data_IF_046777511080
#
_entry.id   IF_046777511080
#
_cell.length_a   1.000
_cell.length_b   1.000
_cell.length_c   1.000
_cell.angle_alpha   90.00
_cell.angle_beta   90.00
_cell.angle_gamma   90.00
#
_symmetry.space_group_name_H-M   'P 1'
#
loop_
_entity.id
_entity.type
_entity.pdbx_description
1 polymer ?
#
# COMPACT_ATOMS: atom_id res chain seq x y z
N UNK A 1 4.88 12.82 -3.54
CA UNK A 1 4.32 11.83 -4.40
C UNK A 1 2.97 11.27 -4.13
N UNK A 2 2.17 10.94 -5.21
CA UNK A 2 0.99 10.82 -4.91
C UNK A 2 0.75 9.02 -5.85
N UNK A 3 -0.35 8.48 -5.23
CA UNK A 3 -0.88 7.03 -5.77
C UNK A 3 -2.14 7.12 -6.37
N UNK A 4 -2.57 6.12 -7.33
CA UNK A 4 -4.17 5.97 -6.60
C UNK A 4 -4.48 4.66 -6.44
N UNK A 5 -5.41 5.10 -5.25
CA UNK A 5 -6.22 3.66 -4.39
C UNK A 5 -7.05 2.81 -5.52
N UNK A 6 -7.60 1.41 -4.90
CA UNK A 6 -8.04 0.98 -5.79
C UNK A 6 -9.70 1.26 -6.22
N UNK A 7 -9.84 2.89 -5.10
CA UNK A 7 -11.32 3.05 -5.25
C UNK A 7 -10.99 4.10 -7.21
N UNK A 8 -9.95 4.52 -7.27
CA UNK A 8 -10.01 5.71 -7.78
C UNK A 8 -9.24 7.10 -6.69
N UNK A 9 -9.18 7.15 -5.84
CA UNK A 9 -8.79 8.16 -4.78
C UNK A 9 -7.10 8.47 -4.72
N UNK A 10 -6.74 9.96 -5.09
CA UNK A 10 -5.36 9.87 -4.67
C UNK A 10 -4.91 10.21 -3.41
N UNK A 11 -3.90 9.18 -3.13
CA UNK A 11 -3.65 9.24 -1.93
C UNK A 11 -1.78 10.15 -2.26
N UNK A 12 -1.60 10.62 -1.08
CA UNK A 12 -0.60 11.76 -0.77
C UNK A 12 0.28 10.89 -0.17
N UNK A 13 1.41 10.74 -0.59
CA UNK A 13 2.49 10.11 0.11
C UNK A 13 3.70 10.98 0.51
N UNK A 14 3.79 10.66 1.50
CA UNK A 14 4.88 11.60 2.37
C UNK A 14 6.39 11.37 2.67
N UNK A 15 6.00 10.20 2.91
CA UNK A 15 7.23 9.13 3.68
C UNK A 15 6.96 7.71 2.81
N UNK A 16 7.93 7.39 1.56
CA UNK A 16 7.78 6.09 1.28
C UNK A 16 7.78 5.31 1.75
N UNK A 17 9.15 5.17 2.40
CA UNK A 17 9.67 4.32 3.27
C UNK A 17 8.98 3.92 4.38
N UNK A 18 8.20 4.93 5.18
CA UNK A 18 7.25 4.32 6.26
C UNK A 18 6.00 4.24 5.46
N UNK A 19 5.65 4.36 4.02
CA UNK A 19 4.01 3.83 3.71
C UNK A 19 4.39 2.41 3.69
N UNK A 20 5.12 2.43 3.09
CA UNK A 20 5.59 0.77 2.55
C UNK A 20 5.84 -0.08 3.29
N UNK A 21 6.62 0.08 5.06
CA UNK A 21 6.28 -0.60 5.73
C UNK A 21 5.05 -0.71 6.74
N UNK A 22 4.20 0.80 6.64
CA UNK A 22 2.77 0.54 7.18
C UNK A 22 2.16 -0.50 6.90
N UNK A 23 2.05 -0.57 5.30
CA UNK A 23 1.00 -1.01 4.33
C UNK A 23 1.31 -2.73 4.02
N UNK A 24 3.06 -3.19 4.30
CA UNK A 24 3.46 -4.30 4.87
C UNK A 24 2.83 -4.70 5.73
N UNK A 25 2.83 -4.56 7.00
CA UNK A 25 2.27 -5.38 8.25
C UNK A 25 -0.10 -5.21 8.20
N UNK A 26 -0.17 -3.82 7.40
CA UNK A 26 -1.63 -4.14 7.75
C UNK A 26 -2.24 -4.83 6.36
N UNK A 27 -1.41 -5.43 5.58
CA UNK A 27 -1.69 -6.58 4.42
C UNK A 27 -1.92 -8.02 5.38
N UNK A 28 -1.56 -7.95 6.42
CA UNK A 28 -1.05 -9.33 7.35
C UNK A 28 -2.25 -9.25 8.57
N UNK A 29 -2.60 -8.27 8.85
CA UNK A 29 -3.33 -7.73 10.18
C UNK A 29 -4.63 -8.39 9.74
N UNK A 30 -5.38 -8.91 10.81
CA UNK A 30 -6.67 -9.86 10.61
C UNK A 30 -7.23 -9.39 12.48
N UNK A 31 -8.77 -9.18 12.68
CA UNK A 31 -8.93 -9.45 13.93
C UNK A 31 -8.94 -10.68 15.02
N UNK A 32 -9.06 -10.65 15.88
CA UNK A 32 -9.38 -11.66 16.80
C UNK A 32 -9.85 -11.83 17.86
N UNK A 33 -11.85 -12.15 17.63
CA UNK A 33 -12.42 -13.27 16.18
C UNK A 33 -11.95 -12.35 14.72
N UNK A 34 -11.79 -13.19 13.49
CA UNK A 34 -11.90 -12.83 12.18
C UNK A 34 -13.16 -12.17 12.20
N UNK A 35 -13.59 -11.33 11.13
CA UNK A 35 -14.37 -10.70 10.97
C UNK A 35 -14.27 -10.70 9.66
N UNK A 36 -15.24 -10.16 8.58
CA UNK A 36 -15.87 -10.28 7.06
C UNK A 36 -14.97 -9.50 6.19
N UNK A 37 -15.10 -8.00 7.02
CA UNK A 37 -13.71 -7.14 6.41
C UNK A 37 -12.47 -7.13 6.40
N UNK A 38 -11.83 -8.08 7.19
CA UNK A 38 -10.59 -8.64 7.26
C UNK A 38 -10.04 -9.07 5.54
N UNK A 39 -10.61 -9.58 5.08
CA UNK A 39 -10.50 -10.03 3.50
C UNK A 39 -10.48 -8.77 2.71
N UNK A 40 -11.03 -7.86 2.56
CA UNK A 40 -11.31 -7.02 1.91
C UNK A 40 -10.29 -5.68 2.27
N UNK A 41 -10.10 -5.40 3.87
CA UNK A 41 -8.99 -4.61 4.31
C UNK A 41 -7.27 -4.81 3.90
N UNK A 42 -7.38 -6.56 3.68
CA UNK A 42 -5.97 -7.22 3.54
C UNK A 42 -5.82 -6.91 1.68
N UNK A 43 -7.04 -6.68 1.03
CA UNK A 43 -7.18 -6.92 -0.41
C UNK A 43 -6.41 -5.56 -0.57
N UNK A 44 -6.90 -4.47 0.24
CA UNK A 44 -7.18 -3.30 -0.11
C UNK A 44 -5.58 -2.87 -0.39
N UNK A 45 -4.38 -3.11 1.16
CA UNK A 45 -3.53 -3.29 1.90
C UNK A 45 -2.95 -3.50 0.83
N UNK A 46 -2.61 -4.83 0.46
CA UNK A 46 -1.95 -5.49 -0.58
C UNK A 46 -1.61 -5.05 -1.91
N UNK A 47 -2.81 -4.20 -2.31
CA UNK A 47 -2.82 -3.29 -3.20
C UNK A 47 -2.18 -2.08 -3.50
N UNK A 48 -2.14 -1.64 -2.44
CA UNK A 48 -1.38 -0.36 -2.02
C UNK A 48 0.11 -0.43 -1.40
N UNK A 49 0.39 -1.41 -0.88
CA UNK A 49 1.69 -2.02 -0.82
C UNK A 49 2.55 -2.41 -2.09
N UNK A 50 1.73 -2.95 -3.48
CA UNK A 50 2.64 -3.11 -4.53
C UNK A 50 2.62 -1.88 -5.21
N UNK A 51 1.72 -0.67 -5.22
CA UNK A 51 1.79 0.43 -5.77
C UNK A 51 2.93 1.00 -5.06
N UNK A 52 3.18 1.44 -4.07
CA UNK A 52 4.38 1.95 -3.52
C UNK A 52 5.60 1.48 -3.99
N UNK A 53 5.42 -0.02 -3.78
CA UNK A 53 7.31 -0.89 -3.57
C UNK A 53 7.44 -0.49 -5.84
N UNK A 54 6.60 -0.85 -6.23
CA UNK A 54 6.60 0.06 -7.89
C UNK A 54 6.81 1.05 -8.10
N UNK A 55 6.62 2.34 -7.33
CA UNK A 55 6.72 3.77 -6.78
C UNK A 55 8.36 3.59 -6.62
N UNK A 56 8.42 3.17 -5.42
CA UNK A 56 10.40 2.90 -4.93
C UNK A 56 11.03 2.57 -6.13
N UNK A 57 10.94 1.22 -6.91
CA UNK A 57 11.30 0.92 -7.75
C UNK A 57 11.93 2.10 -9.35
N UNK A 58 10.64 2.50 -9.58
CA UNK A 58 10.16 3.38 -10.76
C UNK A 58 11.98 4.63 -10.14
N UNK A 59 11.86 5.16 -8.68
CA UNK A 59 12.17 6.22 -8.73
C UNK A 59 13.88 5.96 -7.98
N UNK A 60 13.96 4.61 -8.01
CA UNK A 60 15.52 4.03 -7.95
C UNK A 60 15.79 3.63 -9.43
N UNK A 61 15.21 3.98 -10.38
CA UNK A 61 16.03 3.70 -11.85
C UNK A 61 16.81 4.60 -11.94
N UNK A 62 17.88 4.52 -12.97
CA UNK A 62 18.77 5.73 -13.16
C UNK A 62 17.76 6.20 -14.34
N UNK A 63 17.65 7.61 -14.27
CA UNK A 63 17.22 8.42 -15.79
C UNK A 63 18.15 8.07 -17.24
N UNK A 64 17.79 7.57 -18.35
CA UNK A 64 18.70 7.58 -18.93
C UNK A 64 18.38 8.92 -19.66
#
# INVERSE_FOLDING_TARGET
>A
MKIRDKNGNWIEVTDLKKAIQQTGWYKEYTHNPPVKSDKERQAYWTDMHKKLIALREQLNKPKN
#
